data_IF_617782916416
#
_entry.id   IF_617782916416
#
_cell.length_a   1.000
_cell.length_b   1.000
_cell.length_c   1.000
_cell.angle_alpha   90.00
_cell.angle_beta   90.00
_cell.angle_gamma   90.00
#
_symmetry.space_group_name_H-M   'P 1'
#
loop_
_entity.id
_entity.type
_entity.pdbx_description
1 polymer ?
#
# COMPACT_ATOMS: atom_id res chain seq x y z
N UNK A 1 -6.53 14.63 8.76
CA UNK A 1 -6.08 13.46 8.62
C UNK A 1 -4.81 12.65 7.89
N UNK A 2 -3.78 13.41 7.64
CA UNK A 2 -2.59 12.81 6.90
C UNK A 2 -1.58 12.90 7.15
N UNK A 3 -1.55 12.59 9.01
CA UNK A 3 -0.07 12.48 9.11
C UNK A 3 1.08 11.33 9.07
N UNK A 4 0.25 10.10 9.16
CA UNK A 4 0.80 9.11 9.07
C UNK A 4 1.27 8.79 7.39
N UNK A 5 0.95 9.33 6.79
CA UNK A 5 1.42 9.14 4.96
C UNK A 5 2.64 9.87 4.55
N UNK A 6 2.29 11.21 5.16
CA UNK A 6 3.70 12.02 5.23
C UNK A 6 4.98 11.99 6.04
N UNK A 7 4.59 11.30 7.41
CA UNK A 7 5.47 10.99 7.89
C UNK A 7 6.46 9.66 7.67
N UNK A 8 5.74 8.77 6.48
CA UNK A 8 6.22 7.69 5.83
C UNK A 8 7.33 8.30 4.52
N UNK A 9 6.35 8.95 4.00
CA UNK A 9 6.79 9.34 2.77
C UNK A 9 8.32 10.56 2.94
N UNK A 10 8.61 11.02 4.26
CA UNK A 10 9.62 11.83 4.74
C UNK A 10 10.73 10.95 5.07
N UNK A 11 9.99 9.69 5.97
CA UNK A 11 11.49 8.73 6.12
C UNK A 11 12.19 8.06 5.22
N UNK A 12 11.19 7.75 4.53
CA UNK A 12 11.97 6.98 2.70
C UNK A 12 12.60 8.18 2.04
N UNK A 13 12.25 8.98 1.68
CA UNK A 13 13.10 10.31 1.14
C UNK A 13 13.94 10.96 2.11
N UNK A 14 14.27 10.58 3.42
CA UNK A 14 15.42 11.05 4.56
C UNK A 14 16.68 9.52 3.83
N UNK A 15 16.17 8.29 3.81
CA UNK A 15 17.21 7.32 4.18
C UNK A 15 17.22 6.97 2.20
N UNK A 16 16.73 7.78 1.23
CA UNK A 16 17.34 7.73 -0.06
C UNK A 16 16.60 6.03 -0.94
N UNK A 17 15.27 5.67 0.00
CA UNK A 17 14.39 5.08 -0.69
C UNK A 17 13.04 5.77 -1.20
N UNK A 18 13.39 4.94 -2.74
CA UNK A 18 12.80 5.47 -3.89
C UNK A 18 11.71 4.71 -4.21
N UNK A 19 10.32 4.75 -3.91
CA UNK A 19 9.08 4.13 -4.64
C UNK A 19 9.06 3.30 -5.53
N UNK A 20 9.76 3.44 -6.77
CA UNK A 20 10.36 2.64 -7.73
C UNK A 20 10.83 1.22 -7.34
N UNK A 21 11.96 1.62 -6.36
CA UNK A 21 12.45 0.26 -6.18
C UNK A 21 11.82 -0.96 -5.64
N UNK A 22 10.36 -0.66 -4.65
CA UNK A 22 9.52 -1.66 -4.43
C UNK A 22 8.09 -1.80 -4.90
N UNK A 23 7.48 -0.56 -5.24
CA UNK A 23 6.08 -0.09 -5.38
C UNK A 23 6.01 -0.94 -7.24
N UNK A 24 7.14 -0.62 -8.05
CA UNK A 24 6.96 -1.08 -9.22
C UNK A 24 6.56 -2.29 -9.67
N UNK A 25 7.14 -3.34 -8.66
CA UNK A 25 6.50 -4.88 -8.14
C UNK A 25 5.46 -4.75 -7.90
N UNK A 26 4.65 -3.51 -6.99
CA UNK A 26 3.28 -4.12 -6.38
C UNK A 26 2.83 -3.66 -7.24
N UNK A 27 2.63 -2.74 -8.33
CA UNK A 27 2.07 -2.17 -9.16
C UNK A 27 1.97 -3.28 -10.12
N UNK A 28 2.82 -3.50 -11.02
CA UNK A 28 3.40 -4.81 -11.92
C UNK A 28 2.43 -6.25 -11.76
N UNK A 29 2.35 -6.67 -10.56
CA UNK A 29 2.31 -7.74 -9.79
C UNK A 29 0.44 -7.94 -9.34
N UNK A 30 0.14 -6.74 -9.33
CA UNK A 30 -1.02 -6.47 -8.44
C UNK A 30 -0.84 -7.01 -6.78
N UNK A 31 0.09 -6.59 -6.30
CA UNK A 31 0.47 -7.46 -4.86
C UNK A 31 0.95 -8.93 -4.49
N UNK A 32 0.55 -9.39 -6.16
CA UNK A 32 0.62 -11.43 -5.89
C UNK A 32 1.81 -11.65 -5.55
N UNK A 33 3.14 -10.77 -5.10
CA UNK A 33 4.30 -10.76 -5.04
C UNK A 33 4.61 -11.21 -3.55
N UNK A 34 3.67 -10.18 -3.02
CA UNK A 34 4.06 -9.53 -1.44
C UNK A 34 2.88 -10.25 -0.77
N UNK A 35 1.99 -11.02 -0.97
CA UNK A 35 0.78 -11.73 0.07
C UNK A 35 0.75 -13.01 -0.81
N UNK A 36 0.40 -14.11 0.15
CA UNK A 36 -0.29 -15.61 -0.02
C UNK A 36 -1.07 -15.38 -1.46
N UNK A 37 -1.30 -16.38 -1.66
CA UNK A 37 -2.07 -16.88 -2.85
C UNK A 37 -3.13 -16.58 -2.89
N UNK A 38 -4.23 -16.91 -1.66
CA UNK A 38 -5.24 -16.98 -1.05
C UNK A 38 -6.21 -15.58 -0.77
N UNK A 39 -4.71 -15.13 0.13
CA UNK A 39 -5.45 -13.46 -0.21
C UNK A 39 -5.07 -12.72 -1.70
N UNK A 40 -4.18 -12.87 -2.09
CA UNK A 40 -4.42 -12.33 -3.82
C UNK A 40 -5.78 -12.33 -4.30
N UNK A 41 -6.35 -14.11 -4.65
CA UNK A 41 -7.96 -14.31 -5.13
C UNK A 41 -9.13 -13.28 -4.40
N UNK A 42 -8.54 -13.34 -2.67
CA UNK A 42 -9.73 -12.90 -1.79
C UNK A 42 -9.62 -11.02 -2.35
N UNK A 43 -8.12 -10.58 -2.40
CA UNK A 43 -8.29 -9.52 -2.73
C UNK A 43 -9.10 -8.83 -4.10
N UNK A 44 -8.50 -9.83 -5.15
CA UNK A 44 -9.24 -9.38 -6.88
C UNK A 44 -10.44 -9.87 -6.89
N UNK A 45 -11.14 -10.29 -6.03
CA UNK A 45 -12.67 -10.70 -5.80
C UNK A 45 -13.33 -8.62 -5.64
N UNK A 46 -12.66 -8.34 -4.94
CA UNK A 46 -12.94 -6.91 -4.59
C UNK A 46 -12.76 -5.74 -5.67
N UNK A 47 -11.69 -6.46 -6.32
CA UNK A 47 -11.12 -5.53 -7.90
C UNK A 47 -12.18 -5.94 -8.62
N UNK A 48 -12.62 -6.64 -8.84
CA UNK A 48 -13.70 -7.24 -9.63
C UNK A 48 -14.79 -6.68 -9.59
N UNK A 49 -15.45 -6.36 -8.26
CA UNK A 49 -16.30 -5.84 -7.75
C UNK A 49 -16.31 -4.25 -7.78
N UNK A 50 -15.35 -3.66 -7.43
CA UNK A 50 -14.76 -2.35 -7.92
C UNK A 50 -14.72 -1.61 -9.30
N UNK A 51 -15.84 -0.65 -9.65
CA UNK A 51 -15.34 -0.05 -10.88
C UNK A 51 -13.77 0.52 -11.13
N UNK A 52 -13.02 0.05 -11.58
CA UNK A 52 -11.31 0.18 -11.82
C UNK A 52 -10.73 0.28 -10.64
N UNK A 53 -11.14 -1.34 -10.20
CA UNK A 53 -10.42 -1.78 -9.05
C UNK A 53 -9.11 -2.14 -9.43
N UNK A 54 -8.82 -2.85 -10.20
CA UNK A 54 -7.04 -3.29 -10.81
C UNK A 54 -6.41 -1.79 -11.19
N UNK A 55 -7.06 -0.26 -11.38
CA UNK A 55 -6.22 0.35 -11.79
C UNK A 55 -6.12 1.27 -10.61
N UNK A 56 -7.62 2.21 -10.93
CA UNK A 56 -7.40 3.03 -9.79
C UNK A 56 -7.32 2.83 -8.49
N UNK A 57 -8.23 1.67 -7.99
CA UNK A 57 -8.84 1.35 -6.98
C UNK A 57 -7.45 0.83 -5.93
N UNK A 58 -6.61 0.13 -7.08
CA UNK A 58 -5.27 -0.39 -6.80
C UNK A 58 -4.23 0.33 -5.85
N UNK A 59 -4.02 1.69 -6.45
CA UNK A 59 -3.27 2.79 -5.54
C UNK A 59 -3.72 2.92 -4.35
N UNK A 60 -4.85 2.95 -3.63
CA UNK A 60 -5.31 3.01 -2.33
C UNK A 60 -4.59 1.61 -1.68
N UNK A 61 -5.27 0.84 -2.45
CA UNK A 61 -4.80 -1.01 -1.56
C UNK A 61 -3.11 -0.37 -1.39
N UNK A 62 -2.40 -0.03 -2.65
CA UNK A 62 -0.82 -0.07 -1.94
C UNK A 62 -0.47 1.10 -1.42
N UNK A 63 -1.29 2.48 -1.03
CA UNK A 63 -1.35 3.30 -0.18
C UNK A 63 -1.74 2.47 1.25
N UNK A 64 -2.65 2.42 1.57
CA UNK A 64 -3.16 1.20 2.55
C UNK A 64 -1.98 0.69 2.97
N UNK A 65 -1.48 -0.46 2.50
CA UNK A 65 -0.31 -1.52 2.49
C UNK A 65 0.48 -1.38 2.46
N UNK A 66 0.94 0.14 2.63
CA UNK A 66 2.69 0.85 2.92
C UNK A 66 2.11 1.46 4.26
N UNK A 67 1.01 1.81 4.56
CA UNK A 67 0.63 2.61 5.79
C UNK A 67 0.76 1.75 7.15
N UNK A 68 0.22 -0.14 6.71
CA UNK A 68 0.06 -0.72 7.38
C UNK A 68 1.19 -1.23 8.18
N UNK A 69 2.03 -0.82 7.30
CA UNK A 69 3.73 -0.97 7.79
C UNK A 69 4.63 0.14 8.42
N UNK A 70 3.93 0.93 8.95
CA UNK A 70 4.83 2.51 8.77
C UNK A 70 5.18 2.41 10.41
N UNK A 71 4.69 1.52 11.48
CA UNK A 71 5.64 1.60 12.49
C UNK A 71 7.16 0.73 12.30
N UNK A 72 7.38 -0.38 11.55
CA UNK A 72 8.12 -0.85 11.33
C UNK A 72 8.85 -0.31 10.03
N UNK A 73 8.21 0.28 9.26
CA UNK A 73 9.21 1.39 8.47
C UNK A 73 9.72 2.48 9.34
N UNK A 74 9.13 3.30 9.86
CA UNK A 74 9.60 4.55 10.70
C UNK A 74 10.55 4.31 11.94
N UNK A 75 11.23 2.95 12.28
CA UNK A 75 11.43 1.86 13.04
C UNK A 75 13.38 1.84 12.64
N UNK A 76 13.23 1.86 11.54
CA UNK A 76 14.26 0.93 10.56
C UNK A 76 15.11 2.40 9.70
N UNK A 77 16.20 2.07 10.01
CA UNK A 77 17.10 3.74 9.77
C UNK A 77 18.68 2.92 8.81
N UNK A 78 18.38 2.12 8.61
CA UNK A 78 19.45 1.75 7.64
C UNK A 78 18.56 1.14 6.11
N UNK A 79 19.68 2.07 5.41
CA UNK A 79 18.67 1.90 3.55
C UNK A 79 18.56 0.54 3.48
N UNK A 80 19.53 -0.56 3.95
CA UNK A 80 19.48 -1.66 2.82
C UNK A 80 18.25 -2.44 3.36
N UNK A 81 18.35 -2.80 4.94
CA UNK A 81 17.51 -2.92 5.75
C UNK A 81 15.93 -2.80 5.63
N UNK A 82 15.80 -1.40 5.45
CA UNK A 82 14.73 -0.49 5.07
C UNK A 82 13.73 -1.28 3.49
N UNK A 83 15.20 -1.14 2.69
CA UNK A 83 14.45 -1.62 1.45
C UNK A 83 14.29 -3.04 1.09
N UNK A 84 14.75 -3.70 1.65
CA UNK A 84 14.80 -5.25 2.34
C UNK A 84 13.41 -5.78 3.01
N UNK A 85 12.84 -5.08 3.73
CA UNK A 85 11.61 -4.89 4.83
C UNK A 85 10.90 -4.56 3.40
N UNK A 86 10.29 -3.35 2.51
CA UNK A 86 9.49 -3.17 1.86
C UNK A 86 9.59 -4.15 0.48
N UNK A 87 10.43 -4.81 0.41
CA UNK A 87 10.75 -5.74 -0.61
C UNK A 87 9.88 -7.21 0.06
N UNK A 88 9.88 -7.41 1.01
CA UNK A 88 9.44 -8.45 1.99
C UNK A 88 8.85 -8.71 2.98
N UNK A 89 8.00 -7.55 3.24
CA UNK A 89 6.44 -7.68 3.94
C UNK A 89 5.83 -8.95 4.41
N UNK A 90 6.24 -8.70 5.85
CA UNK A 90 6.12 -10.06 6.73
C UNK A 90 4.55 -10.98 6.79
N UNK A 91 3.45 -11.02 5.58
CA UNK A 91 2.45 -11.48 5.34
C UNK A 91 2.08 -12.51 4.91
N UNK A 92 3.27 -13.47 5.06
CA UNK A 92 3.33 -15.12 4.92
C UNK A 92 2.02 -16.15 5.52
N UNK A 93 1.38 -15.40 7.00
CA UNK A 93 0.14 -15.72 7.84
C UNK A 93 -1.28 -14.76 7.73
N UNK A 94 -1.09 -13.82 6.19
CA UNK A 94 -2.12 -13.65 6.39
C UNK A 94 -3.33 -13.96 5.94
N UNK A 95 -4.57 -14.17 6.50
CA UNK A 95 -6.05 -14.02 6.04
C UNK A 95 -7.04 -13.76 5.35
N UNK A 96 -8.12 -13.69 5.10
CA UNK A 96 -9.22 -13.31 4.91
C UNK A 96 -9.67 -11.95 5.70
N UNK A 97 -9.14 -11.85 6.78
CA UNK A 97 -9.38 -11.26 7.79
C UNK A 97 -8.35 -10.01 7.20
N UNK A 98 -7.12 -10.14 7.36
CA UNK A 98 -5.84 -9.01 7.20
C UNK A 98 -6.55 -8.57 5.85
N UNK A 99 -6.69 -9.25 4.82
CA UNK A 99 -7.35 -8.51 3.43
C UNK A 99 -8.18 -7.63 3.46
N UNK A 100 -9.88 -8.03 4.71
CA UNK A 100 -10.74 -7.47 4.87
C UNK A 100 -10.28 -5.81 5.47
N UNK A 101 -9.31 -5.68 6.70
CA UNK A 101 -9.08 -5.04 6.85
C UNK A 101 -7.88 -3.97 5.93
N UNK A 102 -7.36 -4.56 5.13
CA UNK A 102 -6.58 -3.60 4.39
C UNK A 102 -7.99 -3.08 2.81
N UNK A 103 -8.62 -3.37 2.30
CA UNK A 103 -9.93 -3.02 1.76
C UNK A 103 -10.19 -2.21 2.62
N UNK A 104 -10.90 -2.24 4.16
CA UNK A 104 -11.18 -1.19 4.56
C UNK A 104 -10.68 0.04 4.77
N UNK A 105 -9.42 -0.07 4.68
CA UNK A 105 -8.50 1.15 4.57
C UNK A 105 -8.63 1.64 3.31
N UNK A 106 -8.19 1.05 2.40
CA UNK A 106 -8.13 1.40 0.94
C UNK A 106 -9.06 2.44 0.94
N UNK A 107 -10.56 1.74 0.60
CA UNK A 107 -11.93 2.61 0.66
C UNK A 107 -12.05 3.69 1.50
N UNK A 108 -11.41 3.55 2.74
CA UNK A 108 -11.41 5.13 3.67
C UNK A 108 -10.59 6.11 2.83
N UNK A 109 -9.42 5.89 2.28
CA UNK A 109 -8.55 7.03 1.62
C UNK A 109 -9.04 7.09 0.37
N UNK A 110 -9.58 5.94 -0.43
CA UNK A 110 -10.48 6.34 -1.61
C UNK A 110 -11.29 7.66 -1.47
N UNK A 111 -12.35 7.23 0.08
CA UNK A 111 -12.85 8.45 -0.04
C UNK A 111 -12.39 9.89 0.39
N UNK A 112 -11.73 9.49 1.48
CA UNK A 112 -10.92 11.23 1.87
C UNK A 112 -10.27 11.27 1.18
N UNK A 113 -9.53 11.12 -0.29
CA UNK A 113 -9.51 11.77 -1.31
C UNK A 113 -10.29 11.97 -2.19
N UNK A 114 -11.07 11.40 -2.63
CA UNK A 114 -12.48 11.64 -3.64
C UNK A 114 -13.23 13.26 -3.38
N UNK A 115 -13.19 12.98 -1.50
CA UNK A 115 -13.98 14.36 -1.09
C UNK A 115 -13.00 15.45 -1.01
N UNK A 116 -11.69 15.50 -1.32
CA UNK A 116 -10.40 16.19 -1.34
C UNK A 116 -10.88 17.41 -2.53
N UNK A 117 -10.70 18.20 -2.34
CA UNK A 117 -11.13 19.71 -3.17
C UNK A 117 -10.17 19.52 -4.49
N UNK A 118 -10.89 19.47 -5.65
CA UNK A 118 -10.09 19.36 -7.01
C UNK A 118 -8.99 19.83 -6.69
N UNK A 119 -7.61 19.87 -6.42
CA UNK A 119 -6.21 20.74 -6.68
C UNK A 119 -5.85 20.48 -8.00
N UNK A 120 -6.06 19.46 -8.50
CA UNK A 120 -5.67 19.55 -10.06
C UNK A 120 -6.88 20.46 -10.65
N UNK A 121 -6.47 21.79 -10.82
CA UNK A 121 -6.47 22.42 -12.06
C UNK A 121 -5.27 23.07 -12.81
N UNK A 122 -5.34 22.37 -13.44
CA UNK A 122 -4.69 22.63 -14.77
C UNK A 122 -5.55 24.09 -15.49
#
# INVERSE_FOLDING_TARGET
MVTGEEQVHRHLDQHEVRYLQFAFRWMNNLLMREVPLHCTIRLWDTYQSEPDGFSHFHLYVCAAFLVRWRKEILEERDFQELLLFLQNLPTAHWGNEDISLLLAEAYRLKFAFADAPNHYKK
#
